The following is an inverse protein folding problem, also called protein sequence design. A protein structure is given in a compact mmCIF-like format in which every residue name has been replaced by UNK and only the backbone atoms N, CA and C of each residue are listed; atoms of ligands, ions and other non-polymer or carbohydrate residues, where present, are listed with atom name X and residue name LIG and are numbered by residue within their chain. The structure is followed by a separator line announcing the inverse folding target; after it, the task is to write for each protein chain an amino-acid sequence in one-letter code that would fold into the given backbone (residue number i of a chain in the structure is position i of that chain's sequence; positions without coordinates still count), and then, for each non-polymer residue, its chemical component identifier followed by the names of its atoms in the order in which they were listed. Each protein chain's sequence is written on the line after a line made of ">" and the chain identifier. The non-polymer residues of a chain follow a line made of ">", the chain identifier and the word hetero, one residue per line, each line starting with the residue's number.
data_IF_099209597940
#
_entry.id   IF_099209597940
#
_cell.length_a   1.000
_cell.length_b   1.000
_cell.length_c   1.000
_cell.angle_alpha   90.00
_cell.angle_beta   90.00
_cell.angle_gamma   90.00
#
_symmetry.space_group_name_H-M   'P 1'
#
loop_
_entity.id
_entity.type
_entity.pdbx_description
1 polymer ?
#
# COMPACT_ATOMS: atom_id res chain seq x y z
N UNK A 1 -21.58 -9.73 -11.89
CA UNK A 1 -20.85 -9.41 -12.59
C UNK A 1 -21.07 -10.14 -13.91
N UNK A 2 -21.39 -9.57 -14.90
CA UNK A 2 -22.21 -10.38 -16.45
C UNK A 2 -21.11 -11.13 -16.57
N UNK A 3 -21.15 -12.19 -17.91
CA UNK A 3 -20.04 -13.19 -18.20
C UNK A 3 -19.29 -12.43 -19.07
N UNK A 4 -19.72 -11.93 -20.00
CA UNK A 4 -18.96 -11.23 -21.10
C UNK A 4 -18.45 -9.86 -20.90
N UNK A 5 -18.07 -9.55 -19.18
CA UNK A 5 -17.68 -8.31 -18.80
C UNK A 5 -16.07 -8.05 -18.69
N UNK A 6 -15.71 -7.21 -20.22
CA UNK A 6 -14.28 -7.06 -20.17
C UNK A 6 -13.15 -6.89 -19.07
N UNK A 7 -12.49 -7.72 -18.64
CA UNK A 7 -11.75 -7.56 -17.40
C UNK A 7 -9.94 -6.61 -17.73
N UNK A 8 -10.10 -5.80 -18.85
CA UNK A 8 -8.66 -5.25 -18.82
C UNK A 8 -8.48 -4.42 -18.15
N UNK A 9 -6.85 -4.84 -17.49
CA UNK A 9 -6.63 -3.58 -16.70
C UNK A 9 -6.80 -4.21 -15.18
N UNK A 10 -7.55 -5.21 -15.34
CA UNK A 10 -8.35 -5.75 -14.03
C UNK A 10 -7.03 -6.79 -13.23
N UNK A 11 -7.41 -6.72 -12.00
CA UNK A 11 -6.41 -8.35 -11.47
C UNK A 11 -7.22 -8.96 -10.85
N UNK A 12 -8.37 -8.72 -10.05
CA UNK A 12 -9.46 -9.84 -9.87
C UNK A 12 -9.94 -10.14 -11.09
N UNK A 13 -10.35 -11.66 -11.40
CA UNK A 13 -10.97 -12.17 -12.32
C UNK A 13 -12.63 -12.98 -11.81
N UNK A 14 -13.18 -12.44 -10.88
CA UNK A 14 -14.49 -12.65 -10.69
C UNK A 14 -14.81 -11.35 -9.30
N UNK A 15 -16.09 -11.54 -9.11
CA UNK A 15 -16.49 -9.83 -8.17
C UNK A 15 -16.95 -10.95 -7.43
N UNK A 16 -16.71 -11.82 -6.39
CA UNK A 16 -17.80 -12.54 -5.18
C UNK A 16 -18.49 -11.93 -4.47
N UNK A 17 -19.61 -12.48 -3.88
CA UNK A 17 -20.40 -11.88 -2.88
C UNK A 17 -19.38 -11.50 -1.69
N UNK A 18 -19.58 -10.27 -0.74
CA UNK A 18 -18.44 -10.18 0.44
C UNK A 18 -18.98 -11.04 1.80
N UNK A 19 -18.20 -11.60 2.64
CA UNK A 19 -18.37 -12.51 3.64
C UNK A 19 -19.48 -12.02 4.54
N UNK A 20 -20.17 -11.22 4.57
CA UNK A 20 -20.77 -10.30 5.75
C UNK A 20 -22.29 -10.47 4.94
N UNK A 21 -22.73 -10.58 3.16
CA UNK A 21 -23.87 -10.50 2.59
C UNK A 21 -24.74 -11.97 3.02
N UNK A 22 -26.06 -12.15 3.14
CA UNK A 22 -26.50 -12.90 3.90
C UNK A 22 -27.47 -13.65 2.39
N UNK A 23 -27.59 -13.56 1.03
CA UNK A 23 -27.25 -13.60 0.03
C UNK A 23 -26.05 -13.98 -1.10
N UNK A 24 -25.75 -14.91 -1.47
CA UNK A 24 -25.09 -15.51 -2.21
C UNK A 24 -25.82 -14.78 -4.54
N UNK A 25 -25.38 -15.03 -5.19
CA UNK A 25 -25.55 -14.68 -7.13
C UNK A 25 -24.70 -15.51 -7.24
N UNK A 26 -25.26 -16.31 -8.61
CA UNK A 26 -24.88 -17.48 -9.27
C UNK A 26 -25.43 -17.05 -10.70
N UNK A 27 -24.61 -16.91 -11.36
CA UNK A 27 -24.71 -16.53 -13.26
C UNK A 27 -25.38 -18.26 -13.34
N UNK A 28 -26.42 -18.68 -14.31
CA UNK A 28 -26.76 -19.88 -14.68
C UNK A 28 -26.68 -20.02 -16.10
N UNK A 29 -27.02 -20.31 -17.28
CA UNK A 29 -27.78 -20.56 -18.53
C UNK A 29 -28.91 -20.67 -17.95
N UNK A 30 -29.65 -20.09 -18.67
CA UNK A 30 -31.54 -20.61 -18.51
C UNK A 30 -32.22 -21.02 -19.92
N UNK A 31 -30.95 -21.60 -20.36
CA UNK A 31 -31.21 -22.15 -21.72
C UNK A 31 -32.02 -21.43 -22.76
N UNK A 32 -31.61 -20.04 -23.18
CA UNK A 32 -32.12 -18.93 -24.22
C UNK A 32 -30.81 -18.39 -25.07
N UNK A 33 -30.03 -19.15 -25.72
CA UNK A 33 -29.14 -18.70 -26.88
C UNK A 33 -29.70 -17.07 -27.55
N UNK A 34 -29.56 -16.59 -26.38
CA UNK A 34 -29.21 -15.25 -26.81
C UNK A 34 -28.00 -14.13 -27.01
N UNK A 35 -27.58 -13.73 -28.16
CA UNK A 35 -25.93 -13.36 -28.47
C UNK A 35 -25.54 -12.66 -27.11
N UNK A 36 -24.87 -12.53 -26.18
CA UNK A 36 -24.28 -11.78 -25.69
C UNK A 36 -23.71 -10.93 -25.74
N UNK A 37 -24.53 -9.69 -25.67
CA UNK A 37 -23.41 -8.36 -26.23
C UNK A 37 -22.10 -8.01 -25.38
N UNK A 38 -20.95 -7.70 -26.44
CA UNK A 38 -20.05 -7.49 -25.56
C UNK A 38 -20.09 -6.18 -24.74
N UNK A 39 -19.53 -5.95 -23.53
CA UNK A 39 -19.64 -4.96 -22.47
C UNK A 39 -18.73 -4.28 -22.55
N UNK A 40 -18.78 -2.86 -22.39
CA UNK A 40 -17.71 -1.80 -22.15
C UNK A 40 -16.89 -2.07 -21.74
N UNK A 41 -15.53 -1.61 -21.36
CA UNK A 41 -14.31 -2.23 -20.16
C UNK A 41 -15.10 -1.60 -18.87
N UNK A 42 -14.66 -2.25 -17.94
CA UNK A 42 -15.45 -1.64 -16.53
C UNK A 42 -15.20 -0.31 -16.04
N UNK A 43 -15.78 0.70 -15.84
CA UNK A 43 -15.42 1.99 -15.15
C UNK A 43 -14.72 1.90 -13.96
N UNK A 44 -13.93 2.71 -13.10
CA UNK A 44 -13.71 3.03 -12.09
C UNK A 44 -14.70 4.22 -11.49
N UNK A 45 -15.61 4.22 -10.14
CA UNK A 45 -16.51 4.99 -9.76
C UNK A 45 -15.63 5.28 -8.70
N UNK A 46 -15.99 6.92 -8.20
CA UNK A 46 -15.04 7.54 -6.75
C UNK A 46 -16.44 7.73 -6.64
N UNK A 47 -16.28 7.69 -4.99
CA UNK A 47 -17.45 7.52 -4.13
C UNK A 47 -16.60 8.54 -3.12
N UNK A 48 -17.72 9.55 -2.57
CA UNK A 48 -17.32 10.49 -1.56
C UNK A 48 -17.66 9.93 -0.15
N UNK A 49 -16.78 9.50 0.84
CA UNK A 49 -16.34 9.21 2.44
C UNK A 49 -16.74 10.31 3.00
N UNK A 50 -17.44 10.81 3.78
CA UNK A 50 -17.25 11.69 5.03
C UNK A 50 -17.24 10.71 6.12
N UNK A 51 -15.53 10.79 6.33
CA UNK A 51 -15.04 10.35 7.76
C UNK A 51 -15.17 11.21 9.26
N UNK A 52 -15.31 10.50 9.81
CA UNK A 52 -15.21 11.38 11.43
C UNK A 52 -13.56 11.60 11.95
N UNK A 53 -12.82 11.02 12.00
CA UNK A 53 -11.51 10.51 11.74
C UNK A 53 -10.85 10.48 10.46
N UNK A 54 -9.23 10.69 10.48
CA UNK A 54 -8.45 10.48 9.07
C UNK A 54 -7.59 9.41 9.86
N UNK A 55 -6.93 9.54 11.20
CA UNK A 55 -5.67 9.04 11.63
C UNK A 55 -6.40 7.50 12.38
N UNK A 56 -5.87 6.72 11.79
CA UNK A 56 -6.18 5.20 12.40
C UNK A 56 -5.05 4.39 12.83
N UNK A 57 -5.25 4.04 13.92
CA UNK A 57 -4.46 3.43 14.87
C UNK A 57 -4.39 1.73 14.83
N UNK A 58 -2.87 1.25 15.43
CA UNK A 58 -3.06 -0.19 15.45
C UNK A 58 -2.23 -0.55 16.65
N UNK A 59 -1.84 -1.82 17.17
CA UNK A 59 -1.25 -2.00 18.44
C UNK A 59 -0.24 -3.65 17.79
N UNK A 60 -0.18 -3.53 16.65
CA UNK A 60 0.21 -5.00 16.05
C UNK A 60 1.61 -5.02 16.61
N UNK A 61 2.56 -5.37 17.59
CA UNK A 61 3.68 -5.50 17.62
C UNK A 61 5.14 -5.89 16.80
N UNK A 62 4.05 -6.15 15.06
CA UNK A 62 5.35 -6.72 14.31
C UNK A 62 5.60 -5.48 12.86
N UNK A 63 4.75 -4.48 13.22
CA UNK A 63 4.79 -3.16 12.28
C UNK A 63 5.19 -2.19 12.70
N UNK A 64 6.19 -1.19 12.29
CA UNK A 64 6.98 0.13 13.06
C UNK A 64 6.40 0.92 13.23
N UNK A 65 4.69 1.37 12.76
CA UNK A 65 4.23 2.32 12.99
C UNK A 65 2.88 2.14 13.56
N UNK A 66 2.52 3.40 14.79
CA UNK A 66 1.06 2.90 15.42
C UNK A 66 -0.09 3.53 14.80
N UNK A 67 0.34 4.82 13.51
CA UNK A 67 -0.37 5.77 13.39
C UNK A 67 -0.50 5.57 11.99
N UNK A 68 -1.46 5.69 11.01
CA UNK A 68 -1.86 5.45 9.39
C UNK A 68 -3.00 6.53 8.81
N UNK A 69 -2.33 7.21 7.73
CA UNK A 69 -4.13 7.65 7.09
C UNK A 69 -3.98 6.98 5.82
N UNK A 70 -4.79 6.47 5.46
CA UNK A 70 -5.18 5.65 3.97
C UNK A 70 -6.22 7.16 3.63
N UNK A 71 -6.00 7.98 2.56
CA UNK A 71 -7.04 9.00 1.85
C UNK A 71 -8.07 8.20 1.40
N UNK A 72 -7.68 6.76 0.91
CA UNK A 72 -8.80 6.25 -0.28
C UNK A 72 -9.04 5.04 0.44
N UNK A 73 -9.90 4.10 0.43
CA UNK A 73 -10.57 2.49 0.76
C UNK A 73 -10.89 2.10 -0.82
N UNK A 74 -10.50 0.94 -0.84
CA UNK A 74 -9.89 0.37 -2.23
C UNK A 74 -9.30 1.12 -2.91
N UNK A 75 -8.38 0.19 -3.84
CA UNK A 75 -7.43 0.54 -4.51
C UNK A 75 -7.51 0.06 -6.21
N UNK A 76 -7.31 1.40 -6.56
CA UNK A 76 -7.26 0.79 -8.24
C UNK A 76 -6.11 0.11 -8.76
N UNK A 77 -4.68 -0.20 -8.25
CA UNK A 77 -3.84 -0.61 -8.63
C UNK A 77 -4.53 -2.39 -9.24
N UNK A 78 -5.56 -2.69 -8.42
CA UNK A 78 -6.26 -3.89 -8.59
C UNK A 78 -4.90 -5.13 -8.35
N UNK A 79 -4.08 -5.00 -7.07
CA UNK A 79 -3.35 -5.73 -6.92
C UNK A 79 -3.91 -7.29 -6.45
N UNK A 80 -3.60 -8.34 -7.91
CA UNK A 80 -4.31 -9.40 -6.79
C UNK A 80 -4.64 -9.85 -5.43
N UNK A 81 -3.06 -9.74 -5.10
CA UNK A 81 -2.53 -10.62 -3.61
C UNK A 81 -2.76 -9.47 -2.51
N UNK A 82 -4.00 -8.49 -2.87
CA UNK A 82 -3.76 -7.30 -1.76
C UNK A 82 -4.43 -7.93 -0.74
N UNK A 83 -4.41 -7.17 0.19
CA UNK A 83 -4.79 -7.92 1.71
C UNK A 83 -5.66 -6.72 2.32
N UNK A 84 -5.74 -5.75 1.40
CA UNK A 84 -7.03 -5.01 1.43
C UNK A 84 -8.17 -5.12 0.97
N UNK A 85 -8.20 -5.98 -0.14
CA UNK A 85 -9.37 -6.25 -0.35
C UNK A 85 -10.30 -7.00 0.38
N UNK A 86 -10.28 -7.54 1.41
CA UNK A 86 -11.37 -8.05 2.51
C UNK A 86 -12.29 -6.60 2.63
N UNK A 87 -11.69 -5.22 2.87
CA UNK A 87 -11.90 -4.05 3.31
C UNK A 87 -13.70 -3.72 2.88
N UNK A 88 -13.60 -4.37 1.23
CA UNK A 88 -14.39 -4.07 0.76
C UNK A 88 -16.01 -4.90 1.36
N UNK A 89 -15.96 -6.15 1.76
CA UNK A 89 -16.67 -6.98 2.21
C UNK A 89 -17.33 -6.03 3.56
N UNK A 90 -17.07 -4.87 4.27
CA UNK A 90 -17.47 -4.29 5.77
C UNK A 90 -18.32 -3.21 5.07
N UNK A 91 -18.63 -2.90 3.65
CA UNK A 91 -19.30 -2.05 2.90
C UNK A 91 -20.48 -2.54 1.66
N UNK A 92 -20.54 -3.75 2.03
CA UNK A 92 -21.62 -4.44 1.09
C UNK A 92 -20.89 -4.25 -0.16
N UNK A 93 -19.37 -4.30 -0.29
CA UNK A 93 -19.14 -5.02 -2.17
C UNK A 93 -17.64 -6.01 -1.95
N UNK A 94 -18.05 -6.37 -3.06
CA UNK A 94 -16.87 -7.38 -3.36
C UNK A 94 -15.45 -7.26 -3.18
N UNK A 95 -14.72 -8.03 -2.13
CA UNK A 95 -13.38 -8.01 -2.50
C UNK A 95 -12.31 -8.19 -3.83
N UNK A 96 -13.10 -8.72 -4.55
CA UNK A 96 -12.89 -9.16 -6.40
C UNK A 96 -12.77 -7.83 -6.89
N UNK A 97 -14.08 -7.93 -7.89
CA UNK A 97 -13.63 -6.44 -9.35
C UNK A 97 -13.97 -5.02 -8.28
N UNK A 98 -15.01 -4.97 -7.49
CA UNK A 98 -15.33 -3.91 -6.68
C UNK A 98 -14.30 -3.12 -5.53
N UNK A 99 -13.28 -4.27 -5.56
CA UNK A 99 -12.15 -3.67 -4.57
C UNK A 99 -11.58 -2.53 -5.45
N UNK A 100 -11.13 -2.62 -7.08
CA UNK A 100 -10.46 -1.76 -7.66
C UNK A 100 -11.41 -0.87 -8.52
N UNK A 101 -12.79 -0.89 -8.50
CA UNK A 101 -13.74 -0.51 -9.42
C UNK A 101 -14.45 0.82 -8.71
N UNK A 102 -14.98 0.47 -7.38
CA UNK A 102 -15.42 1.47 -6.63
C UNK A 102 -14.36 1.77 -5.72
N UNK A 103 -13.97 3.01 -5.87
CA UNK A 103 -13.45 3.41 -5.00
C UNK A 103 -13.45 4.80 -4.17
N UNK A 104 -13.57 4.52 -3.06
CA UNK A 104 -14.03 5.97 -1.78
C UNK A 104 -13.04 6.66 -1.62
N UNK A 105 -12.78 7.90 -1.52
CA UNK A 105 -11.89 8.98 -0.51
C UNK A 105 -12.59 9.95 0.21
N UNK A 106 -11.90 10.48 1.22
CA UNK A 106 -12.15 11.06 2.06
C UNK A 106 -12.03 12.25 1.83
N UNK A 107 -13.02 13.08 1.63
CA UNK A 107 -13.19 14.07 1.24
C UNK A 107 -12.56 15.80 1.91
N UNK A 108 -12.93 15.67 3.06
CA UNK A 108 -12.68 16.74 4.25
C UNK A 108 -11.03 15.80 4.99
N UNK A 109 -10.43 15.10 4.31
CA UNK A 109 -8.81 13.99 5.10
C UNK A 109 -8.12 15.54 5.61
N UNK A 110 -7.97 16.64 4.68
CA UNK A 110 -6.71 17.46 5.34
C UNK A 110 -7.07 18.12 6.49
N UNK A 111 -8.53 18.77 6.14
CA UNK A 111 -9.24 19.11 7.76
C UNK A 111 -9.20 18.91 9.08
N UNK A 112 -9.75 17.44 8.57
CA UNK A 112 -9.80 16.16 9.33
C UNK A 112 -8.49 16.37 10.44
N UNK A 113 -7.50 16.23 9.33
CA UNK A 113 -6.01 16.10 10.15
C UNK A 113 -5.25 17.43 10.70
N UNK A 114 -5.63 18.58 9.94
CA UNK A 114 -5.36 19.86 10.97
C UNK A 114 -6.19 19.35 12.09
N UNK A 115 -7.38 19.50 12.08
CA UNK A 115 -8.12 19.47 13.38
C UNK A 115 -7.34 18.36 14.63
N UNK A 116 -7.37 16.81 14.03
CA UNK A 116 -7.17 16.41 14.73
C UNK A 116 -5.61 16.25 15.42
N UNK A 117 -4.72 16.93 14.96
CA UNK A 117 -3.01 16.55 15.38
C UNK A 117 -2.90 18.24 16.41
N UNK A 118 -4.21 18.96 16.32
CA UNK A 118 -3.82 20.75 16.74
C UNK A 118 -4.99 20.12 18.20
N UNK A 119 -5.07 19.08 18.76
CA UNK A 119 -5.81 18.63 19.69
C UNK A 119 -4.73 18.76 20.90
N UNK A 120 -5.43 19.44 21.98
CA UNK A 120 -4.31 18.99 23.32
C UNK A 120 -3.52 18.15 23.66
N UNK A 121 -4.67 16.82 23.79
CA UNK A 121 -4.12 15.88 24.25
C UNK A 121 -3.01 15.27 22.56
N UNK A 122 -3.24 15.57 21.39
CA UNK A 122 -2.12 15.07 20.61
C UNK A 122 -0.78 14.80 21.02
N UNK A 123 -0.40 13.44 21.11
CA UNK A 123 0.94 13.42 20.70
C UNK A 123 1.58 13.00 19.17
N UNK A 124 2.60 13.87 19.38
CA UNK A 124 3.25 13.58 17.58
C UNK A 124 3.70 12.37 17.39
N UNK A 125 3.24 11.22 16.43
CA UNK A 125 4.12 10.00 16.21
C UNK A 125 3.85 10.32 14.81
N UNK A 126 5.18 9.32 14.20
CA UNK A 126 5.33 9.17 12.41
C UNK A 126 4.22 8.66 12.22
N UNK A 127 3.34 9.05 11.16
CA UNK A 127 2.79 8.72 10.50
C UNK A 127 2.65 8.37 8.87
N UNK A 128 2.11 6.82 8.47
CA UNK A 128 2.16 6.23 7.55
C UNK A 128 1.36 6.42 6.79
N UNK A 129 1.11 6.72 5.28
CA UNK A 129 0.74 7.05 4.19
C UNK A 129 1.13 5.49 3.01
N UNK A 130 -0.36 5.36 3.29
CA UNK A 130 -0.22 3.96 2.18
C UNK A 130 -0.26 2.23 3.21
N UNK A 131 -0.65 2.15 3.96
CA UNK A 131 -0.80 1.19 5.11
C UNK A 131 -1.84 0.42 4.61
N UNK A 132 -2.92 0.74 3.65
CA UNK A 132 -3.33 -0.27 3.13
C UNK A 132 -3.89 -0.28 1.84
N UNK A 133 -4.19 1.42 0.82
CA UNK A 133 -4.65 1.89 0.38
C UNK A 133 -3.28 2.38 -0.36
N UNK A 134 -3.24 2.81 -1.88
CA UNK A 134 -1.92 3.67 -2.28
C UNK A 134 -2.55 4.80 -2.18
N UNK A 135 -1.81 5.72 -1.62
CA UNK A 135 -1.60 7.09 -1.59
C UNK A 135 -2.04 7.81 -3.34
N UNK A 136 -0.92 7.16 -4.11
CA UNK A 136 -0.28 7.67 -5.15
C UNK A 136 -1.26 7.05 -6.68
N UNK A 137 -2.67 6.53 -5.98
CA UNK A 137 -3.24 5.30 -7.24
C UNK A 137 -3.90 6.66 -8.19
N UNK A 138 -4.56 6.05 -9.18
CA UNK A 138 -4.70 6.82 -10.56
C UNK A 138 -5.63 8.21 -10.02
N UNK A 139 -6.70 8.17 -9.08
CA UNK A 139 -7.46 8.64 -8.52
C UNK A 139 -6.45 9.81 -7.93
N UNK A 140 -5.20 9.90 -7.03
CA UNK A 140 -4.81 10.87 -6.55
C UNK A 140 -4.85 12.35 -7.46
N UNK A 141 -4.44 11.62 -9.15
CA UNK A 141 -3.90 12.55 -9.83
C UNK A 141 -4.99 13.93 -10.59
N UNK A 142 -6.25 13.32 -9.97
CA UNK A 142 -7.03 14.02 -10.25
C UNK A 142 -7.69 14.88 -8.26
N UNK A 143 -7.90 13.82 -7.94
CA UNK A 143 -8.02 14.51 -5.75
C UNK A 143 -7.34 14.83 -5.61
N UNK A 144 -5.74 15.10 -6.04
CA UNK A 144 -4.79 15.30 -4.40
C UNK A 144 -5.05 15.82 -3.28
N UNK A 145 -5.84 14.36 -3.08
CA UNK A 145 -5.75 14.49 -1.40
C UNK A 145 -4.45 14.40 -0.76
N UNK A 146 -3.84 13.11 -1.19
CA UNK A 146 -2.36 12.86 -0.68
C UNK A 146 -2.22 14.36 -0.35
N UNK A 147 -1.43 14.86 -1.63
CA UNK A 147 -0.77 16.23 -1.84
C UNK A 147 -1.70 17.50 -0.62
N UNK A 148 -3.01 17.41 -0.55
CA UNK A 148 -3.42 18.04 0.76
C UNK A 148 -2.86 17.71 2.21
N UNK A 149 -2.65 16.31 2.11
CA UNK A 149 -2.59 16.21 3.44
C UNK A 149 -1.23 16.22 3.55
N UNK A 150 0.32 16.09 2.47
CA UNK A 150 1.49 16.40 2.64
C UNK A 150 1.28 17.67 3.25
N UNK A 151 0.59 19.14 2.64
CA UNK A 151 0.58 20.36 3.09
C UNK A 151 0.58 20.47 4.24
N UNK A 152 -0.36 19.95 4.72
CA UNK A 152 -0.90 20.10 5.96
C UNK A 152 0.65 19.23 6.91
N UNK A 153 0.99 18.25 7.09
CA UNK A 153 2.25 17.52 7.67
C UNK A 153 3.29 18.63 7.49
N UNK A 154 3.38 18.98 6.58
CA UNK A 154 4.71 20.28 6.07
C UNK A 154 4.47 21.49 7.12
N UNK A 155 3.51 22.07 7.21
CA UNK A 155 3.00 23.00 7.89
C UNK A 155 3.20 22.71 9.35
N UNK A 156 2.92 21.91 9.92
CA UNK A 156 3.16 21.40 11.20
C UNK A 156 4.29 20.46 11.50
N UNK A 157 5.48 20.62 10.73
CA UNK A 157 6.65 19.83 10.81
C UNK A 157 6.77 18.57 11.12
N UNK A 158 5.44 17.86 10.47
CA UNK A 158 5.33 16.43 11.29
C UNK A 158 5.52 15.32 10.30
N UNK A 159 6.22 14.55 11.25
CA UNK A 159 7.11 12.81 10.40
C UNK A 159 6.03 12.24 9.35
N UNK A 160 6.20 11.94 8.46
CA UNK A 160 5.27 11.19 7.76
C UNK A 160 6.48 9.71 6.84
N UNK A 161 6.13 8.76 7.00
CA UNK A 161 5.93 7.68 6.13
C UNK A 161 5.46 7.47 4.94
N UNK A 162 5.58 7.35 4.04
CA UNK A 162 4.90 7.02 2.60
C UNK A 162 5.52 5.60 1.98
N UNK A 163 4.36 4.92 1.74
CA UNK A 163 4.35 3.97 1.07
C UNK A 163 3.67 3.60 -0.90
N UNK A 164 4.36 3.20 -1.23
CA UNK A 164 3.74 3.87 -2.95
C UNK A 164 4.34 2.57 -3.71
N UNK A 165 3.49 2.29 -4.85
CA UNK A 165 4.13 1.79 -6.38
C UNK A 165 3.84 2.64 -7.27
N UNK A 166 3.46 3.66 -7.57
CA UNK A 166 3.29 4.70 -8.58
C UNK A 166 3.82 6.19 -8.81
N UNK A 167 4.50 6.40 -10.12
CA UNK A 167 4.79 7.30 -10.24
C UNK A 167 4.83 8.64 -9.71
N UNK A 168 3.60 8.77 -9.47
CA UNK A 168 3.02 10.35 -9.04
C UNK A 168 3.23 10.50 -7.79
N UNK A 169 3.86 9.90 -6.81
CA UNK A 169 4.37 11.04 -6.11
C UNK A 169 5.70 11.65 -6.34
N UNK A 170 6.33 11.85 -7.46
CA UNK A 170 7.47 12.53 -8.20
C UNK A 170 6.38 13.92 -8.27
N UNK A 171 5.44 14.26 -8.14
CA UNK A 171 4.65 15.43 -8.42
C UNK A 171 4.88 16.51 -7.29
N UNK A 172 4.98 15.65 -6.15
CA UNK A 172 5.02 16.01 -4.35
C UNK A 172 6.38 16.38 -4.14
N UNK A 173 7.76 16.45 -4.87
CA UNK A 173 9.18 16.10 -4.43
C UNK A 173 9.02 17.75 -3.83
N UNK A 174 8.36 18.91 -4.73
CA UNK A 174 8.50 20.19 -4.31
C UNK A 174 8.08 20.03 -2.66
N UNK A 175 7.45 19.46 -2.02
CA UNK A 175 7.05 19.44 -0.76
C UNK A 175 7.67 18.18 -0.01
N UNK A 176 8.23 17.08 -0.48
CA UNK A 176 9.00 16.01 -0.04
C UNK A 176 9.84 16.23 0.21
N UNK A 177 10.98 17.32 -0.55
CA UNK A 177 12.34 17.49 -0.45
C UNK A 177 12.76 18.23 0.91
N UNK A 178 11.44 19.42 1.23
CA UNK A 178 11.52 20.39 2.39
C UNK A 178 11.76 19.70 3.48
N UNK A 179 10.73 18.20 3.48
CA UNK A 179 10.63 18.17 4.59
C UNK A 179 11.54 16.88 4.67
N UNK A 180 12.57 16.62 3.32
CA UNK A 180 13.81 15.25 3.87
C UNK A 180 15.01 15.84 4.26
N UNK A 181 14.85 17.49 3.95
CA UNK A 181 15.76 18.43 4.45
C UNK A 181 15.95 18.07 6.45
N UNK A 182 14.55 18.16 6.74
CA UNK A 182 14.44 18.50 8.45
C UNK A 182 13.99 16.95 9.08
N UNK A 183 14.36 15.45 8.63
CA UNK A 183 14.54 14.78 8.51
C UNK A 183 13.02 14.11 9.18
N UNK A 184 12.19 14.42 8.19
CA UNK A 184 10.35 14.31 8.31
C UNK A 184 9.81 13.31 7.38
N UNK A 185 10.76 13.11 6.61
CA UNK A 185 10.21 12.32 5.78
C UNK A 185 11.00 11.09 5.00
N UNK A 186 10.33 9.27 4.89
CA UNK A 186 11.01 9.04 3.83
C UNK A 186 10.14 8.26 3.16
N UNK A 187 10.29 7.07 2.21
CA UNK A 187 9.31 6.67 1.08
C UNK A 187 10.21 5.23 1.38
N UNK A 188 9.02 4.23 1.38
CA UNK A 188 9.05 2.76 0.49
C UNK A 188 8.25 2.71 -0.48
N UNK A 189 8.87 2.19 -1.77
CA UNK A 189 8.58 2.09 -3.18
C UNK A 189 8.69 0.42 -3.34
N UNK A 190 7.32 -0.12 -3.67
CA UNK A 190 6.91 -1.13 -3.72
C UNK A 190 7.58 -1.83 -4.59
N UNK A 191 8.66 -3.24 -4.92
CA UNK A 191 9.00 -3.68 -6.45
C UNK A 191 8.43 -5.38 -6.02
N UNK A 192 7.90 -5.53 -6.73
CA UNK A 192 7.29 -7.12 -6.75
C UNK A 192 8.12 -7.72 -7.91
N UNK A 193 8.18 -7.39 -8.83
CA UNK A 193 9.07 -7.84 -10.15
C UNK A 193 9.92 -6.42 -11.05
N UNK A 194 10.87 -7.37 -11.51
CA UNK A 194 11.32 -6.55 -12.60
C UNK A 194 10.76 -6.63 -14.06
N UNK A 195 10.07 -7.66 -14.56
CA UNK A 195 9.18 -8.51 -15.59
C UNK A 195 7.82 -7.27 -15.83
N UNK A 196 7.91 -7.05 -16.73
CA UNK A 196 6.31 -6.26 -17.23
C UNK A 196 5.45 -6.84 -17.82
N UNK A 197 5.81 -8.04 -17.69
CA UNK A 197 4.36 -8.77 -17.77
C UNK A 197 4.32 -9.36 -16.75
N UNK A 198 4.97 -10.06 -15.61
CA UNK A 198 4.14 -10.42 -14.27
C UNK A 198 3.41 -9.13 -14.09
N UNK A 199 3.96 -7.78 -14.13
CA UNK A 199 3.52 -6.68 -13.11
C UNK A 199 1.87 -6.76 -13.87
N UNK A 200 2.02 -6.82 -15.45
CA UNK A 200 0.38 -6.44 -16.05
C UNK A 200 -0.39 -7.14 -15.49
N UNK A 201 -0.45 -8.71 -15.59
CA UNK A 201 -1.40 -10.02 -14.86
C UNK A 201 -1.27 -9.09 -13.41
N UNK A 202 -0.77 -8.93 -12.66
CA UNK A 202 -0.52 -9.19 -11.35
C UNK A 202 -1.05 -7.87 -10.29
N UNK A 203 -0.06 -6.77 -10.76
CA UNK A 203 -0.84 -5.80 -10.40
C UNK A 203 -1.57 -4.19 -11.53
N UNK A 204 -2.21 -4.40 -12.49
CA UNK A 204 -2.13 -4.15 -13.77
C UNK A 204 -1.94 -2.73 -13.68
N UNK A 205 -2.39 -1.57 -13.16
CA UNK A 205 -2.54 0.18 -13.05
C UNK A 205 -1.45 0.59 -12.18
N UNK A 206 -0.44 -0.09 -12.12
CA UNK A 206 0.39 0.31 -11.05
C UNK A 206 1.33 0.98 -12.30
N UNK A 207 2.55 1.60 -11.31
CA UNK A 207 3.75 1.77 -12.47
C UNK A 207 4.92 0.70 -12.95
N UNK A 208 5.38 1.04 -14.24
CA UNK A 208 6.02 -0.10 -14.80
C UNK A 208 7.64 -0.29 -13.75
N UNK A 209 7.65 -1.42 -14.13
CA UNK A 209 9.28 -1.45 -13.06
C UNK A 209 10.17 -0.42 -12.78
N UNK A 210 10.54 -0.77 -14.33
CA UNK A 210 11.70 0.48 -14.62
C UNK A 210 11.29 1.98 -14.06
N UNK A 211 10.20 2.10 -14.13
CA UNK A 211 9.67 2.99 -13.56
C UNK A 211 9.95 3.46 -11.98
N UNK A 212 9.56 2.52 -10.98
CA UNK A 212 9.55 2.14 -10.09
C UNK A 212 11.31 2.28 -9.35
N UNK A 213 11.88 1.68 -10.39
CA UNK A 213 13.29 1.90 -10.14
C UNK A 213 13.76 3.86 -10.39
N UNK A 214 13.13 4.34 -11.26
CA UNK A 214 13.79 5.40 -11.77
C UNK A 214 12.66 6.32 -10.25
N UNK A 215 12.01 6.10 -9.56
CA UNK A 215 11.55 7.03 -8.50
C UNK A 215 12.43 6.59 -7.56
N UNK A 216 12.73 5.65 -7.02
CA UNK A 216 14.11 5.23 -6.09
C UNK A 216 15.15 6.29 -6.70
N UNK A 217 15.61 6.67 -7.48
CA UNK A 217 16.70 7.29 -8.02
C UNK A 217 16.36 8.75 -8.06
N UNK A 218 15.28 9.18 -8.62
CA UNK A 218 14.68 10.57 -8.19
C UNK A 218 14.31 11.25 -6.93
N UNK A 219 14.06 10.36 -6.07
CA UNK A 219 13.53 10.42 -4.39
C UNK A 219 14.77 10.62 -3.81
N UNK A 220 16.16 9.76 -4.47
CA UNK A 220 17.36 9.68 -3.61
C UNK A 220 18.12 11.17 -4.35
N UNK A 221 18.29 11.41 -5.23
CA UNK A 221 18.44 12.77 -5.84
C UNK A 221 18.42 14.07 -5.64
N UNK A 222 17.01 13.98 -4.85
CA UNK A 222 16.24 14.80 -3.99
C UNK A 222 16.68 15.11 -2.61
N UNK A 223 17.05 13.96 -2.49
CA UNK A 223 17.83 13.83 -0.52
C UNK A 223 16.34 13.05 0.10
N UNK A 224 15.71 12.76 -0.54
CA UNK A 224 14.80 11.89 0.41
C UNK A 224 14.86 10.19 0.60
N UNK A 225 15.23 9.91 2.30
CA UNK A 225 15.27 8.89 1.95
C UNK A 225 14.92 7.72 1.34
N UNK A 226 15.07 6.82 0.63
CA UNK A 226 13.93 5.71 -0.19
C UNK A 226 14.51 3.88 0.80
N UNK A 227 13.73 3.55 0.74
CA UNK A 227 13.60 1.90 1.16
C UNK A 227 12.64 1.33 -0.11
N UNK A 228 13.77 0.07 -0.23
CA UNK A 228 12.59 -0.36 -1.66
C UNK A 228 11.82 -1.42 -0.64
N UNK A 229 10.63 -1.85 -0.67
CA UNK A 229 10.08 -2.78 -0.28
C UNK A 229 9.46 -4.15 -1.61
N UNK A 230 10.10 -5.30 -1.11
CA UNK A 230 9.67 -6.27 -2.04
C UNK A 230 8.76 -7.03 -1.44
N UNK A 231 7.37 -7.06 -1.26
CA UNK A 231 6.03 -7.07 -0.77
C UNK A 231 4.92 -7.42 -1.83
N UNK A 232 4.52 -8.41 -2.02
CA UNK A 232 4.64 -9.42 -1.64
C UNK A 232 5.60 -10.42 -2.70
N UNK A 233 6.79 -11.06 -1.61
CA UNK A 233 7.36 -12.22 -2.22
C UNK A 233 6.35 -13.26 -2.63
N UNK A 234 6.62 -14.00 -3.35
CA UNK A 234 5.05 -15.33 -3.61
C UNK A 234 6.19 -16.30 -4.43
N UNK A 235 6.40 -17.79 -3.37
CA UNK A 235 6.96 -18.66 -4.09
C UNK A 235 7.24 -19.00 -5.67
N UNK A 236 8.04 -19.40 -6.37
CA UNK A 236 7.66 -19.75 -7.73
C UNK A 236 7.26 -19.30 -9.00
N UNK A 237 6.79 -17.76 -8.35
CA UNK A 237 6.45 -16.30 -9.25
C UNK A 237 7.49 -15.21 -9.12
N UNK A 238 7.98 -14.82 -8.16
CA UNK A 238 8.93 -13.79 -8.20
C UNK A 238 9.83 -13.91 -7.15
N UNK A 239 9.63 -14.55 -6.33
CA UNK A 239 11.02 -14.52 -5.52
C UNK A 239 12.58 -15.47 -6.13
N UNK A 240 12.79 -15.84 -7.53
CA UNK A 240 13.39 -15.70 -8.26
C UNK A 240 14.15 -14.45 -8.38
N UNK A 241 13.49 -13.10 -8.37
CA UNK A 241 14.01 -11.91 -8.97
C UNK A 241 14.51 -11.01 -7.53
N UNK A 242 14.42 -11.62 -6.50
CA UNK A 242 14.95 -11.11 -5.28
C UNK A 242 16.38 -10.42 -5.10
N UNK A 243 17.14 -11.26 -5.21
CA UNK A 243 18.33 -10.15 -5.65
C UNK A 243 18.64 -9.28 -6.88
N UNK A 244 18.11 -9.97 -7.58
CA UNK A 244 17.67 -8.47 -9.00
C UNK A 244 17.17 -7.47 -9.12
N UNK A 245 16.36 -7.25 -8.40
CA UNK A 245 15.07 -6.03 -7.72
C UNK A 245 16.03 -5.02 -6.62
N UNK A 246 16.67 -6.28 -5.33
CA UNK A 246 17.83 -5.55 -4.31
C UNK A 246 18.95 -5.10 -5.14
N UNK A 247 20.06 -5.66 -5.65
CA UNK A 247 20.55 -4.64 -6.92
C UNK A 247 20.28 -3.46 -7.37
N UNK A 248 19.16 -3.70 -8.51
CA UNK A 248 18.75 -2.36 -9.40
C UNK A 248 18.15 -1.54 -7.92
N UNK A 249 17.63 -1.58 -6.83
CA UNK A 249 17.30 -0.61 -5.78
C UNK A 249 18.18 -0.08 -5.26
N UNK A 250 19.68 -0.64 -5.05
CA UNK A 250 20.76 0.06 -4.07
C UNK A 250 21.75 0.52 -5.30
N UNK A 251 21.47 -0.17 -6.51
CA UNK A 251 22.35 1.02 -7.85
C UNK A 251 21.43 2.26 -7.77
N UNK A 252 20.17 2.59 -7.52
CA UNK A 252 19.20 3.38 -8.17
C UNK A 252 19.54 4.17 -6.62
N UNK A 253 20.27 4.12 -5.32
CA UNK A 253 20.06 4.69 -4.55
C UNK A 253 19.75 4.04 -3.23
N UNK A 254 18.97 3.26 -3.00
CA UNK A 254 18.15 2.88 -1.95
C UNK A 254 19.20 2.16 -1.04
N UNK A 255 18.96 3.00 0.42
CA UNK A 255 19.82 2.67 1.38
C UNK A 255 19.28 1.17 2.06
N UNK A 256 17.92 1.34 2.62
CA UNK A 256 17.44 0.02 3.37
C UNK A 256 16.06 -0.66 2.00
N UNK A 257 16.09 -2.01 2.40
CA UNK A 257 15.04 -2.81 1.63
C UNK A 257 14.71 -3.76 3.29
N UNK A 258 13.26 -4.29 2.75
CA UNK A 258 12.64 -4.99 3.35
C UNK A 258 11.37 -6.12 2.29
N UNK A 259 11.45 -7.22 2.59
CA UNK A 259 10.39 -8.00 2.33
C UNK A 259 9.11 -8.31 3.04
N UNK A 260 8.02 -8.42 2.21
CA UNK A 260 6.96 -9.25 3.10
C UNK A 260 6.77 -10.48 2.14
N UNK A 261 6.58 -11.61 3.31
CA UNK A 261 6.15 -13.26 2.21
C UNK A 261 4.39 -12.63 2.23
N UNK A 262 3.72 -13.48 0.81
CA UNK A 262 2.46 -13.11 0.90
C UNK A 262 1.29 -13.71 1.67
N UNK A 263 0.10 -12.51 1.65
CA UNK A 263 -0.87 -12.88 2.62
C UNK A 263 -1.65 -13.07 1.91
N UNK A 264 -2.57 -14.04 2.33
CA UNK A 264 -3.80 -14.66 1.76
C UNK A 264 -4.87 -14.11 2.97
N UNK A 265 -5.35 -13.46 4.07
CA UNK A 265 -6.71 -13.35 4.34
C UNK A 265 -7.82 -13.51 3.49
N UNK A 266 -8.89 -14.37 4.15
CA UNK A 266 -10.41 -14.47 4.01
C UNK A 266 -10.30 -14.43 1.99
N UNK A 267 -11.06 -13.49 1.29
CA UNK A 267 -11.30 -13.67 0.23
C UNK A 267 -10.24 -13.89 -0.64
N UNK A 268 -9.01 -13.41 -0.53
CA UNK A 268 -7.90 -13.15 -1.17
C UNK A 268 -7.22 -14.61 -1.29
N UNK A 269 -7.16 -15.43 -0.59
CA UNK A 269 -7.28 -16.69 -0.73
C UNK A 269 -7.46 -17.33 -1.93
N UNK A 270 -8.99 -17.42 -2.40
CA UNK A 270 -9.91 -17.71 -3.13
C UNK A 270 -9.72 -16.90 -4.80
N UNK A 271 -9.05 -15.90 -4.44
CA UNK A 271 -9.00 -14.84 -5.91
C UNK A 271 -7.41 -15.51 -6.09
N UNK A 272 -6.65 -15.07 -5.51
CA UNK A 272 -5.47 -15.52 -5.70
C UNK A 272 -5.15 -17.12 -6.65
N UNK A 273 -5.94 -17.95 -5.42
CA UNK A 273 -5.82 -19.34 -6.81
C UNK A 273 -6.46 -19.27 -8.34
N UNK A 274 -7.50 -18.60 -7.97
CA UNK A 274 -8.29 -18.27 -9.13
C UNK A 274 -7.16 -17.86 -10.34
N UNK A 275 -6.85 -16.60 -9.91
CA UNK A 275 -5.37 -16.18 -10.41
C UNK A 275 -4.22 -16.81 -10.90
N UNK A 276 -3.52 -17.35 -9.91
CA UNK A 276 -2.63 -18.77 -10.31
C UNK A 276 -3.06 -19.70 -11.00
N UNK A 277 -4.38 -20.47 -11.51
CA UNK A 277 -5.00 -21.53 -12.03
C UNK A 277 -5.17 -20.43 -13.57
N UNK A 278 -5.34 -19.79 -14.31
CA UNK A 278 -5.77 -18.28 -15.37
C UNK A 278 -4.26 -18.19 -15.22
N UNK A 279 -2.89 -17.58 -14.61
CA UNK A 279 -2.18 -17.59 -15.33
C UNK A 279 -0.72 -17.94 -15.33
N UNK A 280 -0.84 -19.25 -14.41
CA UNK A 280 0.46 -20.36 -13.85
C UNK A 280 0.02 -21.43 -13.56
N UNK A 281 -1.12 -22.35 -14.71
CA UNK A 281 -2.24 -23.85 -14.66
C UNK A 281 -0.57 -24.35 -14.16
N UNK A 282 0.46 -24.69 -14.38
CA UNK A 282 1.28 -26.10 -14.56
C UNK A 282 1.75 -25.35 -12.88
N UNK A 283 2.17 -24.71 -12.28
CA UNK A 283 2.64 -24.42 -11.25
C UNK A 283 1.74 -23.58 -10.36
N UNK A 284 0.14 -23.58 -10.40
CA UNK A 284 -0.77 -23.24 -9.27
C UNK A 284 -0.61 -24.13 -7.92
N UNK A 285 -0.54 -25.74 -8.37
CA UNK A 285 -0.34 -26.45 -6.75
C UNK A 285 0.93 -26.35 -6.23
N UNK A 286 1.64 -25.93 -6.89
CA UNK A 286 3.07 -26.61 -6.32
C UNK A 286 3.33 -25.17 -5.59
N UNK A 287 3.04 -23.28 -6.19
CA UNK A 287 3.07 -22.31 -5.62
C UNK A 287 2.02 -22.55 -3.86
N UNK A 288 0.81 -22.74 -4.13
CA UNK A 288 0.10 -22.95 -3.07
C UNK A 288 0.49 -24.37 -1.77
N UNK A 289 1.49 -25.60 -2.58
CA UNK A 289 1.32 -26.32 -1.56
C UNK A 289 3.32 -25.46 -0.62
N UNK A 290 4.03 -24.52 -1.73
CA UNK A 290 4.95 -23.65 -1.19
C UNK A 290 4.17 -22.89 0.15
N UNK A 291 3.31 -22.35 -0.03
CA UNK A 291 2.77 -21.03 0.79
C UNK A 291 2.32 -22.33 1.78
N UNK A 292 1.64 -23.29 1.72
CA UNK A 292 0.73 -24.52 2.63
C UNK A 292 2.24 -24.58 3.84
N UNK A 293 3.17 -25.17 3.29
CA UNK A 293 4.69 -25.07 4.21
C UNK A 293 5.04 -24.27 5.03
N UNK A 294 5.24 -23.02 4.51
CA UNK A 294 5.39 -21.84 4.96
C UNK A 294 4.19 -21.45 6.18
N UNK A 295 3.54 -22.04 6.74
CA UNK A 295 1.96 -21.62 7.41
C UNK A 295 2.00 -22.46 8.07
N UNK A 296 2.12 -23.84 8.13
CA UNK A 296 1.76 -24.62 9.19
C UNK A 296 0.82 -25.62 8.93
N UNK A 297 0.48 -25.92 7.20
CA UNK A 297 -0.41 -26.57 6.66
C UNK A 297 -1.45 -25.49 5.80
N UNK A 298 -1.51 -24.69 6.41
CA UNK A 298 -2.85 -23.51 6.48
C UNK A 298 -2.21 -22.49 5.16
N UNK A 299 -3.55 -22.05 4.47
CA UNK A 299 -2.94 -21.26 3.45
C UNK A 299 -2.78 -19.88 4.15
N UNK A 300 -2.96 -19.05 4.98
CA UNK A 300 -2.99 -18.30 5.93
C UNK A 300 -2.54 -18.16 7.38
N UNK A 301 -1.34 -17.34 8.16
CA UNK A 301 -1.33 -17.19 9.30
C UNK A 301 -1.46 -16.13 9.76
N UNK A 302 -2.82 -16.28 10.10
CA UNK A 302 -2.60 -14.45 11.01
C UNK A 302 -0.96 -13.81 12.52
N UNK A 303 -1.15 -15.12 12.96
CA UNK A 303 -0.14 -14.72 14.12
C UNK A 303 1.00 -13.72 13.53
N UNK A 304 1.21 -12.64 14.52
CA UNK A 304 1.90 -11.76 15.09
C UNK A 304 3.29 -12.91 14.70
N UNK A 305 4.50 -11.67 13.98
CA UNK A 305 6.04 -12.56 13.81
C UNK A 305 6.20 -13.06 12.44
N UNK A 306 4.41 -13.95 12.08
CA UNK A 306 4.69 -15.15 11.21
C UNK A 306 4.28 -14.54 9.49
N UNK A 307 2.71 -14.01 10.16
CA UNK A 307 2.22 -13.73 8.56
C UNK A 307 2.86 -12.71 7.83
N UNK A 308 3.77 -11.91 7.85
CA UNK A 308 4.75 -11.36 7.10
C UNK A 308 6.29 -12.19 6.75
N UNK A 309 6.72 -13.34 7.72
CA UNK A 309 7.83 -14.00 7.21
C UNK A 309 7.69 -15.73 6.91
N UNK A 310 6.88 -16.19 7.64
CA UNK A 310 6.35 -17.30 7.20
C UNK A 310 7.22 -18.22 8.13
N UNK A 311 7.42 -19.44 8.40
CA UNK A 311 7.76 -20.62 8.78
C UNK A 311 8.37 -21.52 7.98
N UNK A 312 9.52 -22.73 8.61
CA UNK A 312 10.05 -23.42 7.68
C UNK A 312 11.62 -23.53 6.50
N UNK A 313 11.43 -24.68 6.07
CA UNK A 313 12.75 -24.23 5.10
C UNK A 313 12.82 -23.38 4.06
N UNK A 314 11.53 -23.45 3.52
CA UNK A 314 10.85 -22.61 2.03
C UNK A 314 11.72 -20.73 2.87
N UNK A 315 11.07 -20.79 3.80
CA UNK A 315 10.97 -19.33 4.50
C UNK A 315 12.13 -18.62 5.11
N UNK A 316 12.91 -19.81 5.88
CA UNK A 316 14.60 -20.02 6.38
C UNK A 316 15.40 -19.81 4.90
N UNK A 317 15.17 -20.17 3.75
CA UNK A 317 15.85 -20.05 2.52
C UNK A 317 15.84 -18.28 1.79
N UNK A 318 14.58 -18.02 2.23
CA UNK A 318 14.26 -16.68 1.35
C UNK A 318 14.56 -15.86 2.58
N UNK A 319 14.96 -15.79 3.80
CA UNK A 319 15.57 -15.56 4.61
C UNK A 319 16.92 -15.12 4.77
N UNK A 320 17.66 -16.27 4.35
CA UNK A 320 18.90 -16.23 3.96
C UNK A 320 19.62 -15.63 3.11
N UNK A 321 19.18 -16.30 2.00
CA UNK A 321 18.67 -14.92 0.73
C UNK A 321 18.88 -13.47 0.59
N UNK A 322 18.06 -13.43 1.10
CA UNK A 322 17.86 -11.74 1.72
C UNK A 322 18.74 -10.74 2.60
N UNK A 323 18.96 -11.70 3.20
CA UNK A 323 20.59 -11.16 4.28
C UNK A 323 21.38 -11.04 3.44
N UNK A 324 21.98 -11.95 2.55
CA UNK A 324 23.03 -12.60 1.81
C UNK A 324 23.14 -11.25 0.92
N UNK A 325 21.99 -10.75 0.41
CA UNK A 325 21.48 -9.78 -0.57
C UNK A 325 22.03 -8.39 -0.26
N UNK A 326 21.09 -7.96 1.53
CA UNK A 326 21.26 -6.80 1.85
C UNK A 326 23.12 -6.94 1.67
N UNK A 327 23.85 -7.99 2.46
CA UNK A 327 25.49 -7.60 2.79
C UNK A 327 25.92 -7.01 1.36
N UNK A 328 25.42 -8.31 0.72
CA UNK A 328 26.62 -7.81 -0.93
C UNK A 328 26.01 -6.35 -1.71
N UNK A 329 24.61 -5.96 -1.41
CA UNK A 329 24.08 -5.11 -1.90
C UNK A 329 24.57 -3.39 -1.24
N UNK A 330 25.16 -3.47 -0.06
CA UNK A 330 25.34 -2.62 1.26
C UNK A 330 23.70 -1.69 1.24
N UNK A 331 22.49 -2.63 1.73
CA UNK A 331 21.45 -2.51 1.90
C UNK A 331 21.62 -2.67 3.63
N UNK A 332 20.29 -2.35 4.39
CA UNK A 332 20.43 -1.88 5.95
C UNK A 332 21.90 -2.28 6.28
N UNK A 333 23.14 -1.66 6.01
CA UNK A 333 24.17 -1.73 7.00
C UNK A 333 24.28 -0.90 8.64
N UNK A 334 23.40 0.44 7.99
CA UNK A 334 22.77 1.33 9.41
C UNK A 334 21.13 0.92 9.76
N UNK A 335 20.71 0.84 10.86
CA UNK A 335 19.14 0.96 10.77
C UNK A 335 18.79 2.48 10.40
N UNK A 336 17.64 2.62 9.86
CA UNK A 336 16.90 3.59 9.15
C UNK A 336 16.85 4.45 10.37
N UNK A 337 17.15 5.94 10.16
CA UNK A 337 17.25 6.62 11.49
C UNK A 337 15.81 6.59 11.44
N UNK A 338 15.26 7.16 12.70
CA UNK A 338 13.83 7.66 13.30
C UNK A 338 13.58 9.16 12.73
N UNK A 339 12.41 9.54 12.65
CA UNK A 339 11.84 10.55 12.20
C UNK A 339 11.96 11.53 13.26
N UNK A 340 12.36 12.55 12.44
CA UNK A 340 12.31 13.89 13.91
C UNK A 340 10.93 14.42 14.33
N UNK A 341 10.66 13.71 15.39
CA UNK A 341 9.40 14.37 16.04
C UNK A 341 9.28 15.59 16.98
N UNK A 342 10.24 16.18 17.65
CA UNK A 342 10.82 16.89 18.43
C UNK A 342 10.11 18.30 17.63
N UNK A 343 10.44 18.59 16.08
CA UNK A 343 10.07 19.89 15.34
C UNK A 343 8.77 19.70 14.67
N UNK A 344 7.84 18.70 15.58
CA UNK A 344 6.58 19.28 15.10
C UNK A 344 6.00 20.27 15.97
N UNK A 345 4.92 21.35 15.33
CA UNK A 345 4.50 22.40 16.16
C UNK A 345 2.64 22.25 15.96
N UNK A 346 2.18 22.32 16.88
CA UNK A 346 1.02 22.54 16.60
C UNK A 346 0.62 24.49 16.06
N UNK A 347 -0.24 24.63 15.24
CA UNK A 347 -0.96 25.79 15.11
C UNK A 347 -1.00 26.82 16.35
N UNK A 348 -0.27 28.24 16.48
CA UNK A 348 -0.13 29.10 17.08
C UNK A 348 -1.52 29.49 17.19
N UNK A 349 -2.50 29.64 18.76
CA UNK A 349 -3.98 30.00 19.14
C UNK A 349 -3.28 31.85 18.89
N UNK A 350 -3.59 32.46 17.80
CA UNK A 350 -3.26 33.92 17.96
C UNK A 350 -4.07 34.86 18.99
N UNK A 351 -5.26 33.67 19.50
CA UNK A 351 -5.98 34.01 20.18
C UNK A 351 -5.52 34.50 22.03
N UNK A 352 -4.71 33.95 22.33
CA UNK A 352 -4.03 33.72 23.71
C UNK A 352 -2.95 34.89 23.40
N UNK A 353 -2.76 35.70 23.06
CA UNK A 353 -1.73 36.74 23.58
C UNK A 353 -2.16 37.07 24.87
N UNK A 354 -1.14 36.42 25.97
CA UNK A 354 -1.40 36.76 27.35
C UNK A 354 -1.47 38.13 27.47
N UNK A 355 -2.07 39.48 27.51
CA UNK A 355 -1.97 40.74 27.97
C UNK A 355 -0.77 40.33 28.96
N UNK A 356 0.19 40.60 29.25
CA UNK A 356 1.37 41.10 30.17
C UNK A 356 0.60 42.10 31.00
N UNK A 357 0.40 41.65 32.19
CA UNK A 357 -0.23 42.27 33.64
C UNK A 357 0.75 44.07 34.38
N UNK A 358 1.88 43.57 33.46
CA UNK A 358 2.63 44.74 33.64
C UNK A 358 3.54 45.42 32.68
N UNK A 359 2.68 46.30 31.80
CA UNK A 359 3.19 47.05 31.34
C UNK A 359 4.08 48.48 32.01
N UNK A 360 4.15 47.86 32.78
CA UNK A 360 5.03 49.23 33.86
C UNK A 360 5.63 50.38 33.29
N UNK A 361 4.81 51.23 32.47
CA UNK A 361 5.30 52.75 32.53
C UNK A 361 4.82 53.59 33.66
N UNK A 362 5.95 53.85 34.26
CA UNK A 362 5.99 55.01 35.54
C UNK A 362 5.79 56.49 34.81
#
# INVERSE_FOLDING_TARGET
>A
MKPNQTLKNRGALSNPDGRFEPQTREHFADGWDIEEEILPPLETFLLPERAKSVISHNDSPDIGFEQSINPYRGCEHGCIYCYARPSHSYVNLSPGIDFETKIFYKVDAAKLLETEINKASYHCKPIVLGANTDPYQPAEAKLAITRSLLNVLAVHRHPVIIITKNALIERDLDILSSMAAQNLVRVAVSITSLSKDLKRIMEPRTTAPAGRIRIIKHLTDHGIPSRVMIAPIIPMINDMELEKIMKAAAESGAKHASYVLIRLPYEVKELFKEWLTKHFPERAEHVMSLIRQMRGGKEYDSRFGIRMRGEGEYANLLKTRFHLACKKFHLNIEPSPDLEISKFCKKEDSTYKQLSLWDESW
#
